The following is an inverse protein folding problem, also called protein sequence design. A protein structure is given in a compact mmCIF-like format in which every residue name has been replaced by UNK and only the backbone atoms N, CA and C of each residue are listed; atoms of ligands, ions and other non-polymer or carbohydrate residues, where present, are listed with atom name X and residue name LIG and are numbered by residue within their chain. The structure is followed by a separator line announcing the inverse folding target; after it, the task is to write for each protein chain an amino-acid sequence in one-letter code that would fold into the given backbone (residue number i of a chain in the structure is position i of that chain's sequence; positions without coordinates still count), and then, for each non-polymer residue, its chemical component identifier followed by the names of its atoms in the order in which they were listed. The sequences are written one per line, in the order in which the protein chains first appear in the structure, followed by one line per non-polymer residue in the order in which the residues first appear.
data_IF_164427726579
#
_entry.id   IF_164427726579
#
_cell.length_a   1.000
_cell.length_b   1.000
_cell.length_c   1.000
_cell.angle_alpha   90.00
_cell.angle_beta   90.00
_cell.angle_gamma   90.00
#
_symmetry.space_group_name_H-M   'P 1'
#
loop_
_entity.id
_entity.type
_entity.pdbx_description
1 polymer ?
#
# COMPACT_ATOMS: atom_id res chain seq x y z
N UNK A 1 25.34 2.98 -12.25
CA UNK A 1 24.07 2.67 -11.00
C UNK A 1 23.21 3.69 -11.59
N UNK A 2 22.21 2.78 -12.74
CA UNK A 2 21.02 4.16 -13.55
C UNK A 2 20.05 3.84 -12.54
N UNK A 3 19.78 5.09 -11.90
CA UNK A 3 18.12 5.25 -11.02
C UNK A 3 17.76 5.74 -12.02
N UNK A 4 16.57 4.55 -12.55
CA UNK A 4 15.60 5.12 -13.68
C UNK A 4 14.20 5.76 -12.52
N UNK A 5 14.52 6.76 -12.46
CA UNK A 5 13.24 7.90 -12.26
C UNK A 5 12.29 7.35 -13.25
N UNK A 6 11.26 6.26 -13.27
CA UNK A 6 10.43 5.75 -13.70
C UNK A 6 8.84 7.01 -13.14
N UNK A 7 9.45 8.38 -14.15
CA UNK A 7 7.94 9.07 -14.13
C UNK A 7 7.16 8.21 -14.28
N UNK A 8 6.59 7.67 -13.94
CA UNK A 8 5.73 6.25 -14.31
C UNK A 8 3.99 7.13 -14.74
N UNK A 9 3.96 7.16 -15.86
CA UNK A 9 2.28 7.20 -16.34
C UNK A 9 1.66 6.18 -14.84
N UNK A 10 1.24 7.02 -13.72
CA UNK A 10 0.63 6.00 -13.25
C UNK A 10 -0.26 4.25 -13.65
N UNK A 11 0.70 3.25 -13.62
CA UNK A 11 0.22 2.30 -13.96
C UNK A 11 -1.37 1.75 -13.63
N UNK A 12 -2.16 1.08 -14.66
CA UNK A 12 -3.35 0.10 -14.09
C UNK A 12 -3.49 -0.63 -12.80
N UNK A 13 -2.21 -0.77 -12.54
CA UNK A 13 -2.07 -1.67 -11.04
C UNK A 13 -2.03 -1.00 -10.13
N UNK A 14 -1.41 -0.43 -10.10
CA UNK A 14 -1.22 0.81 -9.26
C UNK A 14 -2.86 1.75 -8.72
N UNK A 15 -3.84 1.71 -9.60
CA UNK A 15 -5.10 2.16 -9.23
C UNK A 15 -5.82 1.22 -8.75
N UNK A 16 -6.02 0.24 -9.25
CA UNK A 16 -6.52 -1.30 -8.82
C UNK A 16 -6.04 -1.52 -7.60
N UNK A 17 -4.81 -1.56 -6.78
CA UNK A 17 -4.53 -1.38 -5.55
C UNK A 17 -4.69 -0.59 -4.65
N UNK A 18 -4.41 1.09 -5.31
CA UNK A 18 -5.19 2.18 -4.33
C UNK A 18 -6.46 1.68 -4.13
N UNK A 19 -7.52 1.55 -5.32
CA UNK A 19 -9.23 1.28 -5.21
C UNK A 19 -9.26 0.17 -4.04
N UNK A 20 -8.49 -0.60 -3.98
CA UNK A 20 -8.45 -1.95 -2.89
C UNK A 20 -8.30 -1.66 -1.64
N UNK A 21 -6.78 -0.52 -1.43
CA UNK A 21 -6.66 -0.01 -0.08
C UNK A 21 -7.96 0.58 0.05
N UNK A 22 -8.55 1.47 -0.33
CA UNK A 22 -9.46 2.61 -0.07
C UNK A 22 -10.70 1.44 0.32
N UNK A 23 -11.26 0.54 -0.08
CA UNK A 23 -11.93 -0.34 0.26
C UNK A 23 -11.86 -1.01 1.83
N UNK A 24 -10.73 -1.47 1.76
CA UNK A 24 -10.38 -2.25 3.08
C UNK A 24 -10.02 -0.91 4.24
N UNK A 25 -9.66 -0.20 3.86
CA UNK A 25 -9.12 0.90 4.94
C UNK A 25 -11.13 1.43 5.41
N UNK A 26 -11.86 1.57 4.82
CA UNK A 26 -13.22 1.37 5.47
C UNK A 26 -13.89 0.33 6.51
N UNK A 27 -13.54 -0.58 6.57
CA UNK A 27 -13.55 -1.34 7.42
C UNK A 27 -12.74 -2.09 8.50
N UNK A 28 -11.45 -1.50 8.48
CA UNK A 28 -10.16 -1.61 9.33
C UNK A 28 -10.05 -0.45 10.08
N UNK A 29 -9.51 -0.64 11.08
CA UNK A 29 -8.62 0.33 12.35
C UNK A 29 -7.16 0.50 11.93
N UNK A 30 -6.73 0.01 10.97
CA UNK A 30 -5.50 -0.42 10.39
C UNK A 30 -5.14 0.31 9.32
N UNK A 31 -4.19 1.20 9.60
CA UNK A 31 -3.73 1.83 7.84
C UNK A 31 -3.55 0.66 6.53
N UNK A 32 -3.79 1.19 5.71
CA UNK A 32 -3.48 0.09 4.10
C UNK A 32 -2.62 0.87 3.44
N UNK A 33 -1.22 -0.37 3.18
CA UNK A 33 -0.42 0.18 2.17
C UNK A 33 -0.10 -0.32 1.29
N UNK A 34 -0.04 0.82 -0.10
CA UNK A 34 0.06 0.62 -1.56
C UNK A 34 1.55 -0.27 -1.57
N UNK A 35 1.94 -1.31 -2.01
CA UNK A 35 3.74 -1.62 -1.96
C UNK A 35 3.89 -1.65 -3.54
N UNK A 36 4.66 -1.11 -3.75
CA UNK A 36 5.35 -1.29 -5.44
C UNK A 36 6.14 -2.37 -5.84
N UNK A 37 5.80 -3.09 -6.18
CA UNK A 37 6.85 -4.56 -6.52
C UNK A 37 7.18 -4.69 -7.97
N UNK A 38 8.64 -5.27 -8.14
CA UNK A 38 8.84 -5.12 -9.70
C UNK A 38 8.27 -6.67 -10.18
N UNK A 39 8.19 -7.70 -9.78
CA UNK A 39 7.72 -8.61 -10.38
C UNK A 39 5.82 -8.68 -10.44
N UNK A 40 5.35 -8.27 -9.21
CA UNK A 40 4.12 -8.29 -8.76
C UNK A 40 3.13 -7.08 -9.57
N UNK A 41 3.80 -5.94 -9.61
CA UNK A 41 3.42 -4.71 -9.85
C UNK A 41 2.95 -4.09 -8.37
N UNK A 42 1.31 -3.39 -8.40
CA UNK A 42 1.40 -3.13 -7.08
C UNK A 42 0.02 -3.76 -6.12
N UNK A 43 0.06 -3.62 -5.05
CA UNK A 43 -0.66 -4.43 -4.38
C UNK A 43 -0.83 -3.82 -3.20
N UNK A 44 -2.35 -3.88 -2.23
CA UNK A 44 -2.31 -3.54 -0.98
C UNK A 44 -2.31 -4.08 0.26
N UNK A 45 -1.72 -4.32 0.98
CA UNK A 45 -1.55 -4.72 2.77
C UNK A 45 -1.88 -3.75 3.55
N UNK A 46 -2.59 -4.48 4.31
CA UNK A 46 -3.53 -4.07 5.94
C UNK A 46 -2.78 -4.19 6.68
N UNK A 47 -2.63 -3.38 7.41
CA UNK A 47 -1.30 -3.68 9.06
C UNK A 47 -1.99 -4.22 9.74
N UNK A 48 -2.90 -4.73 9.92
CA UNK A 48 -3.71 -5.86 10.67
C UNK A 48 -3.04 -7.17 10.03
N UNK A 49 -2.44 -7.32 8.94
CA UNK A 49 -2.54 -8.68 8.49
C UNK A 49 -0.86 -9.18 8.69
N UNK A 50 0.12 -8.00 9.23
CA UNK A 50 1.02 -8.88 9.81
C UNK A 50 1.47 -8.00 10.89
N UNK A 51 2.51 -9.08 11.90
CA UNK A 51 2.86 -8.53 13.06
C UNK A 51 4.12 -7.65 12.70
N UNK A 52 4.88 -7.53 11.74
CA UNK A 52 6.06 -6.29 11.73
C UNK A 52 6.24 -6.36 9.89
N UNK A 53 6.15 -5.09 9.93
CA UNK A 53 6.40 -4.89 7.84
C UNK A 53 7.79 -5.19 7.75
N UNK A 54 8.22 -6.20 6.85
CA UNK A 54 9.54 -6.25 7.17
C UNK A 54 10.37 -4.88 5.96
N UNK A 55 11.30 -5.00 6.54
CA UNK A 55 11.88 -3.40 5.78
C UNK A 55 12.21 -3.63 4.56
N UNK A 56 11.91 -4.11 3.78
CA UNK A 56 12.03 -4.22 2.44
C UNK A 56 11.03 -4.05 1.63
N UNK A 57 10.36 -4.26 2.49
CA UNK A 57 8.73 -4.10 1.64
C UNK A 57 8.41 -2.80 2.16
N UNK A 58 8.70 -2.23 3.77
CA UNK A 58 8.68 -0.83 4.09
C UNK A 58 9.25 0.22 3.16
N UNK A 59 10.51 0.09 2.74
CA UNK A 59 11.15 0.77 1.81
C UNK A 59 10.12 1.01 0.38
N UNK A 60 9.50 -0.16 0.05
CA UNK A 60 8.69 0.01 -1.55
C UNK A 60 7.35 0.40 -1.13
N UNK A 61 6.81 1.02 0.18
CA UNK A 61 5.24 1.57 0.36
C UNK A 61 5.25 2.75 -0.15
N UNK A 62 4.64 2.80 -1.49
CA UNK A 62 4.02 4.51 -2.48
C UNK A 62 3.09 5.15 -2.08
N UNK A 63 2.17 5.04 -1.12
CA UNK A 63 0.84 5.26 -0.66
C UNK A 63 0.49 4.67 0.82
N UNK A 64 -0.12 5.48 1.33
CA UNK A 64 -1.05 4.70 2.53
C UNK A 64 -2.20 5.61 3.05
N UNK A 65 -2.92 4.70 3.02
CA UNK A 65 -4.78 4.81 3.44
C UNK A 65 -4.90 4.73 4.73
N UNK A 66 -5.37 5.70 5.52
CA UNK A 66 -5.38 5.84 6.58
C UNK A 66 -6.87 4.78 6.83
N UNK A 67 -7.15 3.88 7.89
CA UNK A 67 -7.83 3.07 8.66
C UNK A 67 -9.06 4.26 9.04
N UNK A 68 -10.17 3.48 8.62
CA UNK A 68 -11.61 4.57 8.36
C UNK A 68 -12.46 4.16 9.66
N UNK A 69 -12.19 3.45 10.56
CA UNK A 69 -12.64 2.90 11.89
C UNK A 69 -11.74 3.64 13.04
N UNK A 70 -12.07 3.94 13.93
CA UNK A 70 -12.19 4.72 15.16
C UNK A 70 -11.79 4.09 16.44
N UNK A 71 -10.83 3.95 16.86
CA UNK A 71 -10.32 2.89 18.23
C UNK A 71 -10.68 3.65 19.60
N UNK A 72 -11.13 4.72 19.37
CA UNK A 72 -11.58 5.57 20.51
C UNK A 72 -12.78 5.18 21.45
N UNK A 73 -13.07 3.71 21.74
CA UNK A 73 -13.95 3.69 22.96
C UNK A 73 -13.51 3.35 24.46
#
# INVERSE_FOLDING_TARGET
MAYSMHCAVASRSYFEALETAEKRALHSFFDQHVIEDHELGYFALDEGDYNILPAHLAARVVHTVHGGMLDEF
#
